data_IF_274901055964
#
_entry.id   IF_274901055964
#
_cell.length_a   1.000
_cell.length_b   1.000
_cell.length_c   1.000
_cell.angle_alpha   90.00
_cell.angle_beta   90.00
_cell.angle_gamma   90.00
#
_symmetry.space_group_name_H-M   'P 1'
#
loop_
_entity.id
_entity.type
_entity.pdbx_description
1 polymer ?
#
# COMPACT_ATOMS: atom_id res chain seq x y z
N UNK A 1 -26.43 25.10 -63.06
CA UNK A 1 -26.41 23.68 -63.45
C UNK A 1 -24.97 24.02 -61.88
N UNK A 2 -23.89 25.10 -62.49
CA UNK A 2 -22.89 24.91 -61.57
C UNK A 2 -23.03 25.58 -59.70
N UNK A 3 -24.17 26.20 -59.72
CA UNK A 3 -24.50 26.56 -58.61
C UNK A 3 -24.87 25.67 -57.56
N UNK A 4 -25.72 24.85 -57.76
CA UNK A 4 -26.10 23.78 -56.87
C UNK A 4 -25.08 22.78 -56.81
N UNK A 5 -23.76 22.65 -57.42
CA UNK A 5 -23.50 21.71 -56.91
C UNK A 5 -22.24 22.34 -56.11
N UNK A 6 -21.60 23.78 -55.98
CA UNK A 6 -21.11 24.42 -55.07
C UNK A 6 -21.60 24.19 -53.57
N UNK A 7 -23.33 24.20 -53.16
CA UNK A 7 -24.16 24.12 -52.10
C UNK A 7 -23.89 23.08 -51.10
N UNK A 8 -23.76 21.95 -52.38
CA UNK A 8 -23.89 20.39 -51.56
C UNK A 8 -22.41 20.19 -50.66
N UNK A 9 -21.45 20.59 -51.91
CA UNK A 9 -19.83 20.60 -51.42
C UNK A 9 -19.49 21.26 -50.43
N UNK A 10 -20.03 22.45 -50.13
CA UNK A 10 -20.05 23.07 -48.94
C UNK A 10 -20.67 22.76 -47.12
N UNK A 11 -21.98 22.48 -47.82
CA UNK A 11 -22.90 21.37 -46.70
C UNK A 11 -21.95 20.06 -46.02
N UNK A 12 -21.65 19.33 -47.56
CA UNK A 12 -20.38 18.41 -46.89
C UNK A 12 -19.31 18.78 -46.36
N UNK A 13 -18.81 19.88 -46.36
CA UNK A 13 -17.58 20.63 -45.76
C UNK A 13 -17.83 21.14 -44.62
N UNK A 14 -18.77 22.21 -44.31
CA UNK A 14 -19.44 21.87 -42.45
C UNK A 14 -19.81 20.45 -42.18
N UNK A 15 -20.85 19.63 -42.38
CA UNK A 15 -20.54 18.15 -41.83
C UNK A 15 -19.50 17.29 -41.16
N UNK A 16 -18.33 17.59 -42.24
CA UNK A 16 -16.72 17.13 -41.90
C UNK A 16 -16.26 18.06 -40.95
N UNK A 17 -16.13 19.33 -41.05
CA UNK A 17 -15.29 19.94 -39.87
C UNK A 17 -16.11 19.83 -38.38
N UNK A 18 -17.60 19.76 -38.55
CA UNK A 18 -18.48 19.51 -37.29
C UNK A 18 -17.93 17.75 -36.78
N UNK A 19 -17.60 16.69 -37.58
CA UNK A 19 -17.38 15.74 -37.38
C UNK A 19 -16.27 15.72 -36.83
N UNK A 20 -14.96 16.45 -37.44
CA UNK A 20 -13.72 15.99 -36.46
C UNK A 20 -13.58 17.37 -35.59
N UNK A 21 -14.38 18.74 -35.12
CA UNK A 21 -14.39 19.20 -34.29
C UNK A 21 -15.35 17.84 -32.99
N UNK A 22 -16.39 17.03 -32.85
CA UNK A 22 -16.91 16.02 -32.17
C UNK A 22 -15.97 15.16 -31.73
N UNK A 23 -15.01 14.64 -33.02
CA UNK A 23 -14.18 13.46 -32.76
C UNK A 23 -13.15 13.96 -31.82
N UNK A 24 -12.35 15.64 -31.96
CA UNK A 24 -11.42 15.75 -31.35
C UNK A 24 -11.54 16.15 -29.40
N UNK A 25 -13.13 16.58 -29.33
CA UNK A 25 -13.67 16.93 -28.34
C UNK A 25 -13.57 15.26 -27.45
N UNK A 26 -13.86 14.30 -28.24
CA UNK A 26 -13.79 12.93 -27.58
C UNK A 26 -12.90 12.04 -27.11
N UNK A 27 -11.78 12.96 -28.14
CA UNK A 27 -10.62 11.97 -27.76
C UNK A 27 -9.64 13.44 -26.40
N UNK A 28 -9.91 14.31 -26.51
CA UNK A 28 -9.99 15.36 -25.36
C UNK A 28 -10.43 14.33 -24.17
N UNK A 29 -11.88 14.37 -24.15
CA UNK A 29 -12.43 13.93 -22.67
C UNK A 29 -11.51 12.85 -22.61
N UNK A 30 -11.41 11.45 -23.37
CA UNK A 30 -11.07 10.60 -23.05
C UNK A 30 -9.37 10.65 -22.30
N UNK A 31 -8.81 11.92 -23.18
CA UNK A 31 -7.15 11.94 -22.41
C UNK A 31 -7.67 12.23 -21.21
N UNK A 32 -8.30 13.22 -20.95
CA UNK A 32 -8.32 14.01 -19.34
C UNK A 32 -8.97 12.74 -18.34
N UNK A 33 -10.19 12.43 -18.93
CA UNK A 33 -10.13 11.01 -18.03
C UNK A 33 -9.48 10.05 -17.80
N UNK A 34 -8.26 9.67 -18.84
CA UNK A 34 -6.91 8.65 -18.42
C UNK A 34 -6.15 9.31 -17.46
N UNK A 35 -5.93 10.55 -17.80
CA UNK A 35 -5.18 11.52 -16.61
C UNK A 35 -5.41 11.45 -15.24
N UNK A 36 -7.19 11.89 -15.13
CA UNK A 36 -7.40 11.62 -13.67
C UNK A 36 -7.99 9.82 -13.17
N UNK A 37 -7.81 9.01 -13.71
CA UNK A 37 -7.73 7.97 -13.45
C UNK A 37 -6.24 7.19 -13.13
N UNK A 38 -5.09 7.86 -14.30
CA UNK A 38 -3.97 7.28 -13.50
C UNK A 38 -3.50 8.24 -12.13
N UNK A 39 -3.91 9.34 -12.20
CA UNK A 39 -3.74 10.25 -10.72
C UNK A 39 -4.53 9.22 -9.88
N UNK A 40 -5.98 8.88 -9.68
CA UNK A 40 -6.32 8.34 -8.86
C UNK A 40 -5.97 6.72 -8.10
N UNK A 41 -5.18 6.11 -9.53
CA UNK A 41 -4.66 4.97 -9.19
C UNK A 41 -3.47 5.30 -8.36
N UNK A 42 -2.24 6.09 -8.92
CA UNK A 42 -1.21 5.97 -7.59
C UNK A 42 -1.29 6.71 -6.80
N UNK A 43 -2.64 7.26 -6.83
CA UNK A 43 -2.99 7.96 -4.89
C UNK A 43 -3.31 6.77 -4.22
N UNK A 44 -3.97 5.95 -4.57
CA UNK A 44 -4.27 4.17 -4.33
C UNK A 44 -3.43 3.28 -3.95
N UNK A 45 -2.71 3.58 -5.24
CA UNK A 45 -1.47 3.09 -4.78
C UNK A 45 -0.44 3.07 -3.22
N UNK A 46 -0.09 4.90 -3.14
CA UNK A 46 0.34 5.12 -1.93
C UNK A 46 -0.21 4.59 -0.94
N UNK A 47 -1.80 4.73 -0.75
CA UNK A 47 -2.55 4.50 0.14
C UNK A 47 -2.48 3.02 0.47
N UNK A 48 -2.09 2.13 -0.10
CA UNK A 48 -2.34 0.33 -0.08
C UNK A 48 -0.48 0.33 0.37
N UNK A 49 0.76 0.58 -0.02
CA UNK A 49 2.25 1.19 0.61
C UNK A 49 1.73 1.18 2.14
N UNK A 50 1.37 2.70 2.16
CA UNK A 50 1.49 2.79 3.87
C UNK A 50 0.90 1.93 4.10
N UNK A 51 -0.60 1.60 3.86
CA UNK A 51 -1.10 0.38 5.29
C UNK A 51 -0.22 -0.76 5.14
N UNK A 52 0.37 -1.36 4.27
CA UNK A 52 1.04 -2.39 4.38
C UNK A 52 2.17 -2.12 5.53
N UNK A 53 2.53 -0.84 5.71
CA UNK A 53 4.06 -0.27 6.50
C UNK A 53 3.25 -0.18 7.60
N UNK A 54 2.08 0.41 8.07
CA UNK A 54 1.65 0.59 8.94
C UNK A 54 1.30 -1.31 9.53
N UNK A 55 0.80 -1.98 8.80
CA UNK A 55 0.59 -3.41 9.34
C UNK A 55 1.94 -4.08 9.86
N UNK A 56 3.14 -3.54 8.63
CA UNK A 56 4.42 -3.93 9.55
C UNK A 56 4.77 -3.51 11.12
N UNK A 57 4.37 -2.70 11.37
CA UNK A 57 4.32 -1.75 12.36
C UNK A 57 3.88 -2.27 13.57
N UNK A 58 2.69 -2.28 12.81
CA UNK A 58 1.78 -3.02 13.84
C UNK A 58 2.09 -4.32 14.53
N UNK A 59 2.50 -5.30 13.81
CA UNK A 59 3.53 -6.59 14.20
C UNK A 59 4.68 -6.39 14.90
N UNK A 60 5.33 -5.05 14.77
CA UNK A 60 6.71 -5.12 15.88
C UNK A 60 5.94 -4.80 17.18
N UNK A 61 4.84 -3.92 17.05
CA UNK A 61 4.40 -3.48 18.55
C UNK A 61 3.31 -5.07 19.14
N UNK A 62 2.41 -4.93 18.53
CA UNK A 62 2.39 -6.75 19.14
C UNK A 62 3.42 -8.00 19.58
N UNK A 63 4.66 -7.29 19.23
CA UNK A 63 5.86 -8.50 19.57
C UNK A 63 6.11 -8.21 21.64
N UNK A 64 6.08 -7.01 21.92
CA UNK A 64 6.13 -6.69 22.53
C UNK A 64 5.38 -6.49 24.18
N UNK A 65 3.84 -6.54 23.28
CA UNK A 65 2.71 -6.29 24.29
C UNK A 65 2.40 -7.61 24.79
N UNK A 66 2.26 -7.64 26.47
CA UNK A 66 1.39 -9.35 26.89
C UNK A 66 -0.06 -9.25 25.94
N UNK A 67 -0.06 -10.50 25.57
CA UNK A 67 -1.23 -10.29 24.37
C UNK A 67 -2.52 -10.59 25.24
N UNK A 68 -3.08 -9.62 25.34
CA UNK A 68 -4.54 -8.93 26.45
C UNK A 68 -5.90 -9.42 25.15
N UNK A 69 -5.45 -10.06 24.19
CA UNK A 69 -6.80 -9.96 23.54
C UNK A 69 -7.66 -11.32 23.74
N UNK A 70 -8.88 -10.47 24.68
CA UNK A 70 -9.97 -11.32 25.65
C UNK A 70 -10.92 -12.57 24.51
N UNK A 71 -9.98 -12.11 23.17
CA UNK A 71 -10.98 -13.06 21.74
C UNK A 71 -9.87 -13.30 20.94
N UNK A 72 -9.93 -14.76 19.94
CA UNK A 72 -8.58 -14.44 18.78
C UNK A 72 -9.38 -13.81 17.44
N UNK A 73 -10.75 -13.63 18.09
CA UNK A 73 -11.75 -12.87 16.95
C UNK A 73 -11.34 -11.45 16.83
N UNK A 74 -10.89 -10.88 17.80
CA UNK A 74 -9.92 -9.06 17.80
C UNK A 74 -8.89 -9.23 16.55
N UNK A 75 -8.07 -10.31 17.03
CA UNK A 75 -7.21 -10.43 15.81
C UNK A 75 -7.38 -10.91 14.61
N UNK A 76 -8.49 -11.30 13.81
CA UNK A 76 -9.08 -11.50 12.37
C UNK A 76 -8.28 -10.53 11.62
N UNK A 77 -8.56 -9.56 11.23
CA UNK A 77 -7.16 -8.88 10.81
C UNK A 77 -7.47 -7.13 11.53
N UNK A 78 -6.03 -7.00 11.73
CA UNK A 78 -5.86 -5.77 12.04
C UNK A 78 -6.44 -4.59 10.86
N UNK A 79 -6.31 -3.59 11.67
CA UNK A 79 -7.43 -2.26 10.83
C UNK A 79 -6.47 -1.94 9.63
N UNK A 80 -4.96 -1.42 9.31
CA UNK A 80 -4.19 -1.82 8.50
C UNK A 80 -4.16 -3.12 6.98
N UNK A 81 -5.12 -4.12 8.02
CA UNK A 81 -4.92 -5.00 6.95
C UNK A 81 -6.12 -5.50 6.66
N UNK A 82 -7.07 -4.87 7.04
CA UNK A 82 -8.67 -4.76 6.80
C UNK A 82 -8.63 -3.00 5.34
N UNK A 83 -7.75 -2.30 5.60
CA UNK A 83 -7.31 -0.89 4.62
C UNK A 83 -7.19 -2.17 3.58
N UNK A 84 -5.56 -2.61 3.45
CA UNK A 84 -5.22 -3.35 2.41
C UNK A 84 -6.13 -4.21 2.11
N UNK A 85 -7.23 -4.77 2.32
CA UNK A 85 -7.48 -5.88 1.76
C UNK A 85 -8.81 -4.70 0.40
N UNK A 86 -9.44 -3.78 1.58
CA UNK A 86 -10.33 -2.92 0.49
C UNK A 86 -9.87 -2.62 -0.56
N UNK A 87 -8.55 -2.06 -0.25
CA UNK A 87 -7.91 -1.20 -1.23
C UNK A 87 -7.22 -1.86 -2.80
N UNK A 88 -7.16 -3.27 -2.09
CA UNK A 88 -7.04 -4.01 -2.90
C UNK A 88 -8.26 -5.17 -3.62
N UNK A 89 -9.13 -5.10 -2.98
CA UNK A 89 -10.90 -4.92 -3.95
C UNK A 89 -10.60 -4.39 -4.82
N UNK A 90 -10.55 -3.11 -4.64
CA UNK A 90 -11.41 -2.31 -5.75
C UNK A 90 -10.44 -1.35 -6.36
N UNK A 91 -9.18 -1.63 -6.65
CA UNK A 91 -8.45 -0.83 -7.18
C UNK A 91 -7.19 -1.82 -7.80
N UNK A 92 -6.97 -2.80 -6.93
CA UNK A 92 -5.48 -3.42 -7.68
C UNK A 92 -5.93 -5.76 -7.81
N UNK A 93 -6.95 -5.75 -8.22
CA UNK A 93 -7.35 -7.07 -8.51
C UNK A 93 -6.91 -8.08 -8.00
N UNK A 94 -5.45 -7.60 -9.37
CA UNK A 94 -4.29 -8.31 -9.45
C UNK A 94 -3.58 -9.38 -8.20
N UNK A 95 -3.70 -8.19 -7.28
CA UNK A 95 -2.77 -8.68 -6.05
C UNK A 95 -3.90 -9.64 -5.35
N UNK A 96 -4.23 -10.29 -5.45
CA UNK A 96 -5.37 -11.44 -4.92
C UNK A 96 -4.64 -12.78 -3.99
N UNK A 97 -3.66 -12.87 -5.28
CA UNK A 97 -2.57 -14.12 -4.62
C UNK A 97 -1.34 -13.76 -3.63
N UNK A 98 -1.22 -12.76 -3.64
CA UNK A 98 -0.80 -11.68 -2.22
C UNK A 98 -0.71 -11.89 -1.24
N UNK A 99 -2.22 -11.13 -1.57
CA UNK A 99 -2.83 -10.72 -0.01
C UNK A 99 -3.53 -12.31 0.32
N UNK A 100 -4.07 -13.19 0.21
CA UNK A 100 -4.13 -14.42 0.31
C UNK A 100 -3.18 -15.15 1.26
N UNK A 101 -1.85 -15.08 0.46
CA UNK A 101 -0.16 -15.31 1.15
C UNK A 101 -0.09 -14.43 2.33
N UNK A 102 -0.59 -12.85 2.38
CA UNK A 102 -0.34 -11.93 3.62
C UNK A 102 -0.82 -12.35 4.72
N UNK A 103 -2.10 -12.85 4.23
CA UNK A 103 -3.03 -13.40 5.22
C UNK A 103 -2.90 -14.69 5.81
N UNK A 104 -2.08 -15.27 5.38
CA UNK A 104 -1.78 -16.88 5.80
C UNK A 104 -0.62 -16.25 6.66
N UNK A 105 0.17 -15.58 6.72
CA UNK A 105 1.79 -15.40 7.36
C UNK A 105 1.20 -14.65 8.47
N UNK A 106 0.26 -13.77 8.43
CA UNK A 106 -0.51 -13.12 9.55
C UNK A 106 -1.17 -13.97 10.55
N UNK A 107 -1.49 -15.05 9.86
CA UNK A 107 -2.51 -16.19 10.98
C UNK A 107 -1.10 -16.50 11.45
N UNK A 108 -0.62 -17.20 10.97
CA UNK A 108 0.92 -17.98 11.77
C UNK A 108 1.63 -17.43 12.73
N UNK A 109 1.91 -15.93 12.06
CA UNK A 109 2.44 -15.19 12.93
C UNK A 109 1.71 -14.61 14.13
N UNK A 110 0.06 -14.59 14.40
CA UNK A 110 -0.33 -14.34 15.34
C UNK A 110 -0.92 -15.39 16.05
N UNK A 111 -0.74 -16.27 15.61
CA UNK A 111 -0.58 -18.20 16.40
C UNK A 111 0.37 -18.34 17.00
N UNK A 112 1.46 -17.63 16.74
CA UNK A 112 3.15 -17.71 17.37
C UNK A 112 3.54 -16.88 18.59
N UNK A 113 2.73 -15.70 18.02
CA UNK A 113 2.98 -14.31 19.24
C UNK A 113 1.88 -14.90 20.24
N UNK A 114 0.69 -15.54 19.84
CA UNK A 114 0.01 -16.12 20.92
C UNK A 114 0.35 -17.05 21.96
N UNK A 115 0.54 -18.13 21.20
CA UNK A 115 1.60 -19.12 22.02
C UNK A 115 2.91 -18.43 22.84
N UNK A 116 3.22 -17.37 22.74
CA UNK A 116 4.73 -17.38 23.37
C UNK A 116 3.90 -16.79 24.19
N UNK A 117 3.10 -16.18 23.97
CA UNK A 117 2.27 -15.07 25.39
C UNK A 117 1.84 -15.91 26.39
N UNK A 118 1.60 -17.11 26.18
CA UNK A 118 0.87 -18.28 26.97
C UNK A 118 2.14 -18.89 27.86
N UNK A 119 3.25 -18.76 27.30
CA UNK A 119 4.06 -19.87 27.65
C UNK A 119 4.71 -18.60 28.95
N UNK A 120 4.70 -17.50 28.24
CA UNK A 120 5.43 -16.07 29.14
C UNK A 120 4.56 -16.36 30.74
N UNK A 121 3.30 -16.32 30.29
CA UNK A 121 2.07 -16.22 31.39
C UNK A 121 2.27 -17.59 32.58
N UNK A 122 2.56 -18.55 32.03
CA UNK A 122 2.43 -20.13 32.40
C UNK A 122 3.75 -20.67 32.93
N UNK A 123 4.90 -20.23 33.13
CA UNK A 123 6.14 -20.75 32.95
C UNK A 123 7.20 -20.00 33.87
N UNK A 124 6.66 -18.53 33.93
CA UNK A 124 8.14 -17.76 34.36
C UNK A 124 8.67 -17.46 34.28
N UNK A 125 9.31 -18.52 32.92
CA UNK A 125 10.47 -18.74 31.73
C UNK A 125 11.29 -17.38 31.84
N UNK A 126 12.80 -16.94 31.80
CA UNK A 126 13.60 -15.41 31.49
C UNK A 126 12.85 -15.52 30.03
N UNK A 127 12.54 -14.61 29.97
CA UNK A 127 12.01 -13.90 28.34
C UNK A 127 13.18 -13.81 27.27
N UNK A 128 12.91 -14.46 26.37
CA UNK A 128 13.89 -14.50 25.04
C UNK A 128 13.32 -13.03 24.52
N UNK A 129 14.12 -12.20 24.07
CA UNK A 129 13.90 -11.38 23.22
C UNK A 129 13.30 -11.86 21.82
N UNK A 130 12.24 -11.57 20.86
CA UNK A 130 12.20 -11.80 20.15
C UNK A 130 13.01 -11.22 18.59
N UNK A 131 14.27 -10.80 18.94
CA UNK A 131 14.70 -10.70 17.84
C UNK A 131 16.00 -11.12 17.95
N UNK A 132 15.47 -12.66 18.92
CA UNK A 132 16.91 -13.97 19.16
C UNK A 132 15.82 -14.96 18.98
N UNK A 133 14.88 -15.11 18.86
CA UNK A 133 14.08 -16.49 18.16
C UNK A 133 14.20 -16.35 17.00
N UNK A 134 14.95 -17.51 16.73
CA UNK A 134 15.07 -18.07 14.99
C UNK A 134 13.88 -17.82 14.73
N UNK A 135 12.57 -18.58 15.01
CA UNK A 135 11.19 -18.59 14.67
C UNK A 135 10.62 -17.41 14.04
N UNK A 136 10.35 -16.87 15.42
CA UNK A 136 9.78 -15.35 15.31
C UNK A 136 10.92 -14.55 13.84
N UNK A 137 12.06 -15.01 13.84
CA UNK A 137 12.72 -14.10 12.27
C UNK A 137 12.49 -14.58 11.57
N UNK A 138 11.95 -16.01 11.30
CA UNK A 138 11.53 -16.96 10.01
C UNK A 138 10.89 -16.20 9.55
N UNK A 139 9.49 -15.99 10.00
CA UNK A 139 7.95 -15.79 9.82
C UNK A 139 8.14 -14.02 10.00
N UNK A 140 8.90 -13.38 10.23
CA UNK A 140 8.86 -12.18 10.04
C UNK A 140 9.50 -11.38 8.41
N UNK A 141 9.99 -12.28 8.31
CA UNK A 141 11.34 -12.29 6.65
C UNK A 141 10.12 -12.83 6.20
N UNK A 142 9.62 -13.89 5.84
CA UNK A 142 8.23 -14.37 5.01
C UNK A 142 7.05 -13.21 4.77
N UNK A 143 6.76 -12.38 5.64
CA UNK A 143 6.00 -11.65 5.91
C UNK A 143 6.65 -10.52 5.23
N UNK A 144 7.73 -9.70 5.21
CA UNK A 144 8.07 -8.96 5.28
C UNK A 144 8.74 -9.00 3.45
N UNK A 145 9.04 -10.10 3.00
CA UNK A 145 9.35 -10.14 1.62
C UNK A 145 8.14 -10.27 0.70
N UNK A 146 6.81 -10.58 0.91
CA UNK A 146 5.52 -10.66 0.55
C UNK A 146 5.30 -9.06 0.28
N UNK A 147 5.52 -8.44 1.62
CA UNK A 147 4.73 -6.66 1.60
C UNK A 147 5.97 -6.23 0.87
N UNK A 148 6.93 -6.28 0.22
CA UNK A 148 8.02 -5.81 -0.67
C UNK A 148 7.68 -6.35 -2.04
N UNK A 149 7.57 -7.60 -2.17
CA UNK A 149 6.38 -8.01 -3.29
C UNK A 149 5.40 -7.52 -3.91
N UNK A 150 4.52 -7.31 -2.87
CA UNK A 150 3.35 -6.26 -3.01
C UNK A 150 3.57 -4.84 -3.48
N UNK A 151 4.71 -3.95 -2.32
CA UNK A 151 4.94 -2.86 -3.16
C UNK A 151 5.28 -2.67 -4.38
N UNK A 152 6.60 -3.62 -5.07
CA UNK A 152 6.98 -4.10 -5.81
C UNK A 152 5.97 -3.89 -7.05
N UNK A 153 5.11 -5.11 -7.06
CA UNK A 153 3.86 -5.20 -7.91
C UNK A 153 2.92 -3.89 -8.25
N UNK A 154 2.30 -3.21 -6.97
CA UNK A 154 1.99 -2.07 -6.89
C UNK A 154 2.06 -1.12 -7.22
N UNK A 155 3.93 -0.79 -7.62
CA UNK A 155 4.07 0.16 -8.28
C UNK A 155 4.50 0.05 -9.83
N UNK A 156 4.67 -1.10 -10.23
CA UNK A 156 4.21 -1.84 -11.51
C UNK A 156 3.15 -1.38 -11.66
N UNK A 157 2.20 -1.35 -11.32
CA UNK A 157 0.59 -1.19 -11.89
C UNK A 157 0.00 0.21 -11.71
N UNK A 158 0.68 0.72 -11.01
CA UNK A 158 0.62 2.95 -11.12
C UNK A 158 1.92 3.22 -12.07
N UNK A 159 2.88 2.50 -12.38
CA UNK A 159 3.64 3.35 -13.27
C UNK A 159 4.35 4.08 -12.95
N UNK A 160 5.01 3.77 -11.71
CA UNK A 160 5.95 4.02 -10.61
C UNK A 160 7.27 3.45 -10.26
N UNK A 161 7.98 3.28 -11.63
CA UNK A 161 9.47 1.93 -11.46
C UNK A 161 10.39 2.85 -11.40
N UNK A 162 10.70 4.01 -11.24
CA UNK A 162 11.66 5.07 -11.74
C UNK A 162 11.61 5.27 -10.54
N UNK A 163 11.34 5.20 -8.74
CA UNK A 163 11.70 5.64 -7.79
C UNK A 163 11.97 4.12 -6.94
N UNK A 164 13.72 4.75 -6.44
CA UNK A 164 14.45 3.73 -5.72
C UNK A 164 13.20 3.71 -4.42
N UNK A 165 12.94 2.30 -4.12
CA UNK A 165 11.90 2.25 -2.63
C UNK A 165 13.11 2.03 -2.08
N UNK A 166 13.49 1.99 -0.71
CA UNK A 166 13.92 1.94 0.39
C UNK A 166 13.44 0.88 0.85
N UNK A 167 13.98 -0.58 1.16
CA UNK A 167 12.82 -1.11 2.05
C UNK A 167 12.85 -1.09 3.51
N UNK A 168 12.14 -1.45 3.69
CA UNK A 168 11.23 -1.78 4.71
C UNK A 168 11.70 -1.98 6.32
N UNK A 169 12.41 -3.21 5.78
CA UNK A 169 13.21 -3.63 7.12
C UNK A 169 14.96 -2.83 7.04
N UNK A 170 15.67 -2.66 6.41
CA UNK A 170 17.25 -2.01 6.58
C UNK A 170 17.44 -0.38 6.19
N UNK A 171 16.47 0.45 6.07
CA UNK A 171 16.57 1.69 5.97
C UNK A 171 15.60 2.37 6.93
N UNK A 172 14.91 1.57 7.81
CA UNK A 172 14.38 2.71 8.80
C UNK A 172 14.99 2.54 10.20
N UNK A 173 16.47 3.30 9.78
CA UNK A 173 17.51 4.05 11.19
C UNK A 173 16.62 5.44 11.40
N UNK A 174 15.60 4.97 12.54
CA UNK A 174 15.35 6.42 13.20
C UNK A 174 16.70 7.15 13.87
N UNK A 175 17.69 7.15 12.88
CA UNK A 175 18.71 8.09 13.19
C UNK A 175 17.93 9.81 13.50
N UNK A 176 17.37 9.84 14.78
CA UNK A 176 17.83 11.05 15.50
C UNK A 176 17.63 12.50 14.67
N UNK A 177 16.49 12.79 14.11
CA UNK A 177 15.86 13.64 13.55
C UNK A 177 14.57 14.31 14.26
N UNK A 178 15.65 14.63 15.98
CA UNK A 178 15.29 15.53 16.80
C UNK A 178 16.07 16.22 16.73
N UNK A 179 15.92 17.72 16.06
CA UNK A 179 16.51 19.07 16.60
C UNK A 179 16.84 19.24 17.65
N UNK A 180 17.49 18.86 18.53
CA UNK A 180 17.80 19.62 20.21
C UNK A 180 17.59 20.81 19.64
N UNK A 181 16.38 21.36 19.87
CA UNK A 181 16.44 22.97 20.36
C UNK A 181 17.20 23.55 21.75
N UNK A 182 18.60 23.80 20.79
CA UNK A 182 19.39 24.64 21.85
C UNK A 182 18.54 25.66 22.32
N UNK A 183 18.13 25.76 23.70
CA UNK A 183 17.72 26.58 24.45
C UNK A 183 18.74 27.92 24.34
N UNK A 184 18.50 29.14 24.57
CA UNK A 184 19.87 30.29 24.51
C UNK A 184 20.18 30.31 25.90
N UNK A 185 21.33 29.86 25.85
CA UNK A 185 22.11 29.99 27.10
C UNK A 185 22.52 31.30 27.92
N UNK A 186 21.27 31.22 28.62
CA UNK A 186 22.05 32.47 29.39
C UNK A 186 23.54 32.78 30.39
N UNK A 187 24.02 33.32 29.75
CA UNK A 187 25.16 33.92 30.83
C UNK A 187 25.23 34.72 31.94
N UNK A 188 25.20 33.73 33.02
CA UNK A 188 25.57 34.72 34.36
C UNK A 188 26.48 35.22 34.52
#
# INVERSE_FOLDING_TARGET
>A
MNTLLNDSLIQYALAALGALVVFALLIWCLHWLRIKHKAALRAKGWQLIHALNAYAAWVECQRDLPFSADSLGEMTAPEPLVTVRQIKRDWFPSLHLQVVRLLKSHERLVQYLWQHSMLRLSQGSPWCPASEDPVYQQLRYEQEDLIDEMIASCRRLTGDVDRVWKSTGSDFNYSNVFPLSEGPATRV
#
